data_IF_095051741248
#
_entry.id   IF_095051741248
#
_cell.length_a   1.000
_cell.length_b   1.000
_cell.length_c   1.000
_cell.angle_alpha   90.00
_cell.angle_beta   90.00
_cell.angle_gamma   90.00
#
_symmetry.space_group_name_H-M   'P 1'
#
loop_
_entity.id
_entity.type
_entity.pdbx_description
1 polymer ?
#
# COMPACT_ATOMS: atom_id res chain seq x y z
N UNK A 1 40.82 39.91 15.30
CA UNK A 1 40.12 40.70 15.03
C UNK A 1 39.66 40.74 13.28
N UNK A 2 38.22 40.99 13.20
CA UNK A 2 37.39 41.77 11.95
C UNK A 2 37.83 41.26 10.76
N UNK A 3 37.19 41.08 9.71
CA UNK A 3 35.64 40.61 9.57
C UNK A 3 35.03 40.30 8.14
N UNK A 4 34.32 39.66 7.59
CA UNK A 4 33.49 39.92 6.76
C UNK A 4 34.37 39.49 4.83
N UNK A 5 34.25 39.09 3.53
CA UNK A 5 32.66 38.71 3.11
C UNK A 5 33.31 36.84 2.30
N UNK A 6 32.01 36.28 1.63
CA UNK A 6 30.77 37.12 1.24
C UNK A 6 30.31 36.61 -0.45
N UNK A 7 30.48 35.28 -0.88
CA UNK A 7 29.16 34.57 -1.42
C UNK A 7 29.47 35.15 -2.79
N UNK A 8 29.13 33.95 -4.03
CA UNK A 8 29.02 34.29 -5.68
C UNK A 8 28.93 32.75 -5.92
N UNK A 9 27.77 32.33 -6.00
CA UNK A 9 26.93 30.80 -6.68
C UNK A 9 26.13 31.42 -7.95
N UNK A 10 26.64 30.77 -9.00
CA UNK A 10 25.64 30.55 -9.79
C UNK A 10 26.25 31.01 -11.14
N UNK A 11 25.48 30.19 -12.23
CA UNK A 11 26.21 30.46 -13.72
C UNK A 11 27.44 29.42 -14.06
N UNK A 12 27.68 29.01 -14.73
CA UNK A 12 26.81 28.17 -16.07
C UNK A 12 26.26 26.85 -16.34
N UNK A 13 24.81 26.40 -16.24
CA UNK A 13 24.71 25.75 -17.18
C UNK A 13 24.54 26.15 -18.61
N UNK A 14 24.57 25.35 -19.71
CA UNK A 14 24.28 25.52 -21.12
C UNK A 14 25.67 25.69 -22.11
N UNK A 15 26.17 24.39 -21.84
CA UNK A 15 26.91 23.68 -23.37
C UNK A 15 27.19 22.25 -23.26
N UNK A 16 25.95 21.94 -24.19
CA UNK A 16 25.72 20.04 -24.49
C UNK A 16 24.68 19.79 -25.17
N UNK A 17 24.24 21.11 -26.38
CA UNK A 17 23.29 21.16 -27.59
C UNK A 17 24.14 21.63 -28.81
N UNK A 18 23.45 20.44 -29.77
CA UNK A 18 24.04 20.93 -31.68
C UNK A 18 25.80 20.08 -31.90
N UNK A 19 25.89 19.29 -32.26
CA UNK A 19 26.21 19.06 -33.16
C UNK A 19 25.97 17.59 -33.85
N UNK A 20 25.11 17.68 -35.08
CA UNK A 20 24.61 16.43 -35.48
C UNK A 20 25.42 16.66 -36.99
N UNK A 21 26.08 15.37 -37.71
CA UNK A 21 25.91 15.30 -38.83
C UNK A 21 26.33 13.75 -39.15
N UNK A 22 25.64 13.12 -40.10
CA UNK A 22 25.43 12.41 -41.11
C UNK A 22 26.63 10.96 -40.90
N UNK A 23 25.87 9.87 -40.50
CA UNK A 23 26.13 8.49 -41.07
C UNK A 23 24.83 8.20 -41.56
N UNK A 24 24.73 8.36 -43.08
CA UNK A 24 23.79 7.20 -44.00
C UNK A 24 24.09 6.03 -44.26
N UNK A 25 23.81 5.09 -43.37
CA UNK A 25 24.02 3.67 -43.32
C UNK A 25 22.92 2.90 -43.72
N UNK A 26 22.56 2.52 -44.70
CA UNK A 26 21.19 1.75 -44.83
C UNK A 26 20.83 0.16 -44.35
N UNK A 27 20.70 0.14 -43.68
CA UNK A 27 20.23 -1.25 -43.24
C UNK A 27 18.91 -1.78 -43.95
N UNK A 28 18.57 -3.03 -44.65
CA UNK A 28 17.78 -3.81 -45.34
C UNK A 28 16.91 -3.90 -44.20
N UNK A 29 15.52 -3.01 -44.01
CA UNK A 29 14.71 -3.46 -43.19
C UNK A 29 13.70 -4.81 -43.42
N UNK A 30 14.17 -6.46 -42.48
CA UNK A 30 13.48 -7.17 -42.27
C UNK A 30 12.32 -7.42 -41.98
N UNK A 31 11.19 -7.41 -43.01
CA UNK A 31 9.50 -7.19 -42.42
C UNK A 31 9.54 -8.07 -41.02
N UNK A 32 9.78 -7.82 -39.94
CA UNK A 32 8.87 -8.65 -38.87
C UNK A 32 7.39 -8.62 -38.41
N UNK A 33 6.57 -9.85 -39.47
CA UNK A 33 5.67 -9.94 -39.46
C UNK A 33 5.17 -9.71 -37.98
N UNK A 34 4.31 -8.63 -37.55
CA UNK A 34 3.59 -8.22 -36.26
C UNK A 34 2.87 -9.27 -36.23
N UNK A 35 2.87 -10.82 -35.02
CA UNK A 35 1.81 -11.50 -34.91
C UNK A 35 0.87 -10.54 -34.56
N UNK A 36 -0.24 -10.73 -34.11
CA UNK A 36 -1.41 -9.95 -33.93
C UNK A 36 -1.72 -10.21 -32.35
N UNK A 37 -1.28 -8.93 -31.81
CA UNK A 37 -1.82 -8.89 -30.07
C UNK A 37 -3.35 -9.84 -29.73
N UNK A 38 -2.73 -10.84 -28.85
CA UNK A 38 -3.96 -11.04 -28.18
C UNK A 38 -4.99 -10.00 -27.91
N UNK A 39 -5.94 -10.15 -28.58
CA UNK A 39 -7.29 -9.25 -27.95
C UNK A 39 -7.30 -9.08 -26.67
N UNK A 40 -7.18 -8.08 -25.60
CA UNK A 40 -7.20 -8.35 -24.47
C UNK A 40 -8.26 -8.32 -23.83
N UNK A 41 -8.52 -9.33 -22.63
CA UNK A 41 -10.15 -9.51 -22.58
C UNK A 41 -10.58 -8.63 -21.45
N UNK A 42 -11.46 -7.92 -21.98
CA UNK A 42 -12.07 -7.34 -21.24
C UNK A 42 -11.78 -7.52 -19.81
N UNK A 43 -11.79 -7.16 -18.80
CA UNK A 43 -11.73 -7.55 -17.32
C UNK A 43 -12.91 -7.71 -17.14
N UNK A 44 -13.63 -8.77 -16.51
CA UNK A 44 -15.10 -9.21 -15.46
C UNK A 44 -14.90 -8.29 -14.67
N UNK A 45 -16.06 -7.40 -15.04
CA UNK A 45 -16.42 -6.27 -13.78
C UNK A 45 -16.80 -6.74 -12.66
N UNK A 46 -17.71 -8.33 -12.93
CA UNK A 46 -19.11 -8.46 -11.86
C UNK A 46 -18.81 -9.05 -10.87
N UNK A 47 -17.41 -9.92 -10.94
CA UNK A 47 -17.21 -10.40 -9.41
C UNK A 47 -15.59 -9.92 -8.90
N UNK A 48 -15.42 -8.77 -8.08
CA UNK A 48 -14.88 -8.15 -7.75
C UNK A 48 -13.97 -7.82 -6.49
N UNK A 49 -13.05 -8.19 -5.89
CA UNK A 49 -12.47 -9.07 -4.57
C UNK A 49 -12.56 -7.27 -3.72
N UNK A 50 -13.03 -7.35 -2.54
CA UNK A 50 -12.82 -5.96 -1.46
C UNK A 50 -12.44 -6.33 -0.42
N UNK A 51 -11.41 -5.62 -0.11
CA UNK A 51 -11.00 -5.20 1.33
C UNK A 51 -11.16 -4.06 1.83
N UNK A 52 -11.21 -4.28 3.17
CA UNK A 52 -11.07 -2.54 3.65
C UNK A 52 -9.64 -2.27 3.50
N UNK A 53 -9.06 -1.30 3.37
CA UNK A 53 -7.42 -0.34 3.53
C UNK A 53 -7.50 0.65 3.53
N UNK A 54 -6.37 0.79 4.94
CA UNK A 54 -6.64 1.68 5.89
C UNK A 54 -5.26 1.58 6.57
N UNK A 55 -4.47 2.61 7.16
CA UNK A 55 -3.65 2.43 7.95
C UNK A 55 -3.55 3.37 9.10
N UNK A 56 -3.64 3.09 10.04
CA UNK A 56 -3.81 3.60 11.52
C UNK A 56 -2.69 3.54 12.56
N UNK A 57 -1.72 4.31 12.52
CA UNK A 57 -0.78 4.52 13.42
C UNK A 57 -0.44 5.68 14.83
N UNK A 58 -0.77 5.22 16.02
CA UNK A 58 -0.70 6.00 16.99
C UNK A 58 0.69 6.55 17.87
N UNK A 59 2.18 5.54 16.96
CA UNK A 59 3.02 5.88 17.75
C UNK A 59 3.45 6.75 18.49
N UNK A 60 2.89 8.18 17.38
CA UNK A 60 3.08 9.22 18.04
C UNK A 60 1.48 10.13 18.55
N UNK A 61 1.03 9.46 18.74
CA UNK A 61 -0.53 10.35 18.82
C UNK A 61 -0.97 9.14 20.05
N UNK A 62 -2.66 10.03 20.38
CA UNK A 62 -3.35 9.15 21.34
C UNK A 62 -4.26 8.50 20.60
N UNK A 63 -4.33 7.22 21.14
CA UNK A 63 -5.15 6.33 20.31
C UNK A 63 -6.67 7.06 20.56
N UNK A 64 -7.31 6.29 19.28
CA UNK A 64 -8.39 6.58 19.03
C UNK A 64 -9.22 5.85 18.82
N UNK A 65 -10.14 5.17 19.72
CA UNK A 65 -10.88 3.56 20.04
C UNK A 65 -11.31 3.90 19.03
N UNK A 66 -12.42 5.16 18.64
CA UNK A 66 -13.40 5.69 17.76
C UNK A 66 -13.08 5.71 16.06
N UNK A 67 -11.79 5.62 15.97
CA UNK A 67 -11.70 5.28 14.27
C UNK A 67 -12.13 4.04 13.87
N UNK A 68 -12.76 4.26 12.75
CA UNK A 68 -13.05 2.96 11.81
C UNK A 68 -12.24 2.00 10.74
N UNK A 69 -10.76 2.78 10.93
CA UNK A 69 -10.19 1.81 10.89
C UNK A 69 -9.42 1.29 11.92
N UNK A 70 -9.17 1.32 13.16
CA UNK A 70 -9.58 0.22 13.71
C UNK A 70 -10.19 -0.84 13.80
N UNK A 71 -11.45 -0.20 14.55
CA UNK A 71 -12.89 -1.37 14.50
C UNK A 71 -14.45 -0.27 13.27
N UNK A 72 -14.76 -1.07 11.98
CA UNK A 72 -15.50 -0.67 10.89
C UNK A 72 -16.54 -0.76 11.59
N UNK A 73 -16.88 -1.87 12.68
CA UNK A 73 -18.22 -1.91 13.00
C UNK A 73 -18.84 -0.67 13.64
N UNK A 74 -18.11 0.17 14.62
CA UNK A 74 -18.38 1.38 14.94
C UNK A 74 -19.09 2.55 14.43
N UNK A 75 -18.65 2.40 12.95
CA UNK A 75 -19.75 2.97 11.81
C UNK A 75 -19.52 2.64 10.86
N UNK A 76 -20.00 1.81 10.38
CA UNK A 76 -20.32 0.98 8.79
C UNK A 76 -19.99 1.98 7.81
N UNK A 77 -21.07 2.58 8.02
CA UNK A 77 -21.30 3.66 6.79
C UNK A 77 -20.03 4.50 6.45
N UNK A 78 -19.01 4.85 7.71
CA UNK A 78 -17.83 5.83 7.34
C UNK A 78 -16.78 4.80 6.81
N UNK A 79 -16.87 3.53 7.30
CA UNK A 79 -15.95 2.63 6.81
C UNK A 79 -15.62 2.25 5.54
N UNK A 80 -17.41 1.74 4.70
CA UNK A 80 -17.50 1.59 3.51
C UNK A 80 -16.91 2.70 2.85
N UNK A 81 -17.29 4.00 2.96
CA UNK A 81 -17.26 4.93 2.32
C UNK A 81 -15.54 5.22 1.68
N UNK A 82 -14.69 5.25 3.11
CA UNK A 82 -14.09 5.52 3.08
C UNK A 82 -12.63 4.64 2.90
N UNK A 83 -12.57 3.07 3.68
CA UNK A 83 -11.69 2.57 3.48
C UNK A 83 -11.99 0.63 2.66
N UNK A 84 -13.41 0.43 2.40
CA UNK A 84 -13.64 -0.55 1.11
C UNK A 84 -13.30 -0.06 -0.13
N UNK A 85 -12.45 -0.79 -0.27
CA UNK A 85 -11.78 -0.90 -1.87
C UNK A 85 -11.73 -2.07 -3.08
N UNK A 86 -11.78 -2.00 -3.87
CA UNK A 86 -11.56 -2.97 -5.23
C UNK A 86 -10.17 -3.30 -4.89
N UNK A 87 -10.00 -4.53 -4.99
CA UNK A 87 -8.85 -4.90 -4.84
C UNK A 87 -8.09 -5.48 -6.57
N UNK A 88 -6.52 -5.03 -6.11
CA UNK A 88 -5.76 -5.78 -7.88
C UNK A 88 -6.58 -7.13 -7.93
N UNK A 89 -6.63 -7.51 -9.39
CA UNK A 89 -6.99 -8.53 -9.88
C UNK A 89 -5.95 -9.67 -9.68
N UNK A 90 -4.81 -9.83 -9.12
CA UNK A 90 -4.02 -10.93 -9.19
C UNK A 90 -3.98 -10.76 -7.40
N UNK A 91 -4.86 -10.30 -6.73
CA UNK A 91 -5.18 -10.42 -5.32
C UNK A 91 -6.11 -11.20 -5.00
N UNK A 92 -6.21 -11.76 -3.99
CA UNK A 92 -7.68 -12.79 -3.34
C UNK A 92 -7.94 -12.79 -2.14
N UNK A 93 -6.51 -12.53 -1.26
CA UNK A 93 -6.46 -12.62 0.26
C UNK A 93 -7.29 -10.81 0.56
N UNK A 94 -7.48 -10.90 2.00
CA UNK A 94 -7.30 -9.25 3.07
C UNK A 94 -6.29 -9.47 3.68
N UNK A 95 -5.63 -9.24 3.56
CA UNK A 95 -4.37 -9.25 5.43
C UNK A 95 -4.46 -8.18 5.95
N UNK A 96 -4.48 -7.91 7.49
CA UNK A 96 -4.05 -7.02 8.54
C UNK A 96 -2.90 -6.87 9.19
N UNK A 97 -2.18 -6.48 9.52
CA UNK A 97 -1.12 -6.39 10.62
C UNK A 97 -1.36 -5.70 11.83
N UNK A 98 -1.46 -5.68 13.30
CA UNK A 98 -1.23 -5.64 14.22
C UNK A 98 -0.10 -5.14 14.81
N UNK A 99 0.26 -3.78 14.97
CA UNK A 99 1.14 -3.27 16.26
C UNK A 99 1.81 -3.23 17.38
N UNK A 100 2.43 -4.23 18.15
CA UNK A 100 2.15 -3.54 19.70
C UNK A 100 3.57 -3.06 19.90
N UNK A 101 3.80 -2.39 21.04
CA UNK A 101 5.18 -1.97 21.39
C UNK A 101 4.92 -2.05 23.27
N UNK A 102 5.39 -3.11 23.75
CA UNK A 102 5.90 -3.57 25.01
C UNK A 102 4.33 -3.92 25.26
N UNK A 103 3.58 -4.55 24.63
CA UNK A 103 2.18 -5.21 24.58
C UNK A 103 0.63 -3.92 24.30
N UNK A 104 1.42 -2.79 24.29
CA UNK A 104 0.51 -1.66 24.23
C UNK A 104 -0.06 -1.76 22.82
N UNK A 105 -1.19 -1.43 22.62
CA UNK A 105 -1.14 -1.29 20.75
C UNK A 105 -0.58 0.00 20.48
N UNK A 106 -0.27 0.09 19.16
CA UNK A 106 0.47 1.33 18.80
C UNK A 106 -0.22 1.22 17.07
N UNK A 107 -0.11 0.21 16.11
CA UNK A 107 -0.73 0.36 14.87
C UNK A 107 -1.44 -0.55 14.47
N UNK A 108 -2.53 -0.43 13.60
CA UNK A 108 -2.94 -1.12 12.23
C UNK A 108 -3.03 -0.98 10.87
N UNK A 109 -2.54 -1.65 10.34
CA UNK A 109 -2.44 -1.83 8.95
C UNK A 109 -3.65 -2.54 8.24
N UNK A 110 -4.02 -2.62 7.23
CA UNK A 110 -5.00 -3.50 6.34
C UNK A 110 -4.80 -3.46 4.97
N UNK A 111 -4.51 -4.47 4.27
CA UNK A 111 -4.05 -4.75 2.55
C UNK A 111 -4.89 -5.48 1.70
N UNK A 112 -4.99 -5.60 0.86
CA UNK A 112 -5.25 -6.61 -0.31
C UNK A 112 -3.99 -7.17 -0.24
N UNK A 113 -3.62 -8.40 -0.37
CA UNK A 113 -2.74 -9.78 -0.77
C UNK A 113 -2.81 -10.51 -1.83
N UNK A 114 -1.66 -10.94 -2.39
CA UNK A 114 -2.08 -12.10 -3.44
C UNK A 114 -1.68 -13.47 -2.35
N UNK A 115 -0.38 -13.24 -1.37
CA UNK A 115 -0.20 -14.12 -0.58
C UNK A 115 -0.70 -13.49 0.80
N UNK A 116 -1.04 -14.42 1.85
CA UNK A 116 -1.24 -14.13 3.06
C UNK A 116 -0.43 -15.40 4.20
N UNK A 117 0.17 -15.42 5.14
CA UNK A 117 0.83 -16.41 5.87
C UNK A 117 0.19 -15.64 7.72
N UNK A 118 -0.49 -16.33 8.08
CA UNK A 118 -0.70 -15.84 9.88
C UNK A 118 0.39 -16.60 11.02
N UNK A 119 0.90 -15.19 11.25
CA UNK A 119 2.39 -14.87 12.13
C UNK A 119 2.47 -14.38 13.04
N UNK A 120 2.81 -14.11 14.04
CA UNK A 120 3.65 -13.61 14.73
C UNK A 120 5.07 -12.75 14.61
N UNK A 121 5.68 -11.83 14.48
CA UNK A 121 7.20 -11.88 15.40
C UNK A 121 7.45 -10.55 16.27
N UNK A 122 8.22 -11.15 16.78
CA UNK A 122 8.88 -10.40 18.12
C UNK A 122 10.00 -10.12 17.85
N UNK A 123 10.59 -8.92 17.96
CA UNK A 123 11.41 -8.05 18.26
C UNK A 123 12.49 -7.05 19.10
N UNK A 124 13.40 -7.03 19.67
CA UNK A 124 13.41 -6.05 19.97
C UNK A 124 14.24 -6.28 20.93
N UNK A 125 15.47 -5.13 21.97
CA UNK A 125 16.12 -5.47 23.23
C UNK A 125 15.80 -4.22 24.12
N UNK A 126 15.13 -4.52 24.95
CA UNK A 126 14.57 -3.54 26.08
C UNK A 126 13.33 -2.33 25.75
N UNK A 127 12.75 -2.94 24.04
CA UNK A 127 11.51 -2.21 24.06
C UNK A 127 11.00 -3.06 22.71
N UNK A 128 9.92 -3.81 23.32
CA UNK A 128 9.59 -5.26 22.60
C UNK A 128 8.34 -4.51 21.80
N UNK A 129 8.70 -5.16 20.45
CA UNK A 129 7.47 -4.71 18.79
C UNK A 129 7.59 -5.94 18.55
N UNK A 130 5.89 -6.05 18.70
CA UNK A 130 5.33 -7.10 18.40
C UNK A 130 4.58 -7.29 17.15
N UNK A 131 4.75 -8.03 15.65
CA UNK A 131 3.70 -7.14 14.56
C UNK A 131 3.27 -9.32 14.45
N UNK A 132 1.81 -8.55 14.26
CA UNK A 132 1.17 -9.88 14.09
C UNK A 132 0.20 -10.00 12.93
N UNK A 133 0.61 -10.31 11.60
CA UNK A 133 -0.39 -10.74 10.91
C UNK A 133 -1.59 -12.03 10.45
N UNK A 134 -2.89 -11.46 10.35
CA UNK A 134 -3.64 -12.14 10.09
C UNK A 134 -3.87 -12.28 8.68
N UNK A 135 -5.13 -13.17 8.50
CA UNK A 135 -5.44 -13.12 6.48
C UNK A 135 -7.12 -13.68 6.42
N UNK A 136 -7.92 -13.44 5.63
CA UNK A 136 -8.83 -13.87 5.33
C UNK A 136 -9.08 -13.86 3.94
N UNK A 137 -10.09 -15.03 3.39
CA UNK A 137 -9.83 -15.78 2.08
C UNK A 137 -11.29 -15.39 1.16
N UNK A 138 -11.91 -14.24 1.90
CA UNK A 138 -13.20 -13.44 1.72
C UNK A 138 -12.99 -12.02 1.26
N UNK A 139 -13.71 -11.93 0.36
CA UNK A 139 -13.98 -10.36 0.39
C UNK A 139 -14.67 -9.68 1.56
N UNK A 140 -13.95 -8.75 1.98
CA UNK A 140 -14.41 -8.34 3.77
C UNK A 140 -15.62 -6.83 3.19
N UNK A 141 -16.42 -7.20 4.20
CA UNK A 141 -17.64 -6.16 4.31
C UNK A 141 -17.36 -5.48 5.68
N UNK A 142 -18.17 -4.06 5.84
CA UNK A 142 -17.78 -3.48 7.44
C UNK A 142 -18.73 -4.08 8.52
N UNK A 143 -19.77 -4.86 7.71
CA UNK A 143 -20.94 -5.68 8.73
C UNK A 143 -20.34 -7.09 9.28
N UNK A 144 -19.25 -7.60 8.32
CA UNK A 144 -18.50 -8.64 8.72
C UNK A 144 -17.50 -8.84 10.10
N UNK A 145 -17.81 -7.24 10.71
CA UNK A 145 -16.92 -6.81 12.22
C UNK A 145 -18.24 -6.91 13.30
N UNK A 146 -17.25 -7.34 14.09
CA UNK A 146 -18.28 -7.29 15.61
C UNK A 146 -17.85 -5.76 17.01
N UNK A 147 -18.32 -5.34 16.97
CA UNK A 147 -18.44 -4.03 18.04
C UNK A 147 -17.66 -4.49 19.22
N UNK A 148 -17.58 -5.81 19.70
CA UNK A 148 -17.30 -6.27 21.18
C UNK A 148 -15.91 -6.51 20.85
N UNK A 149 -15.01 -6.75 19.47
CA UNK A 149 -13.94 -7.85 19.10
C UNK A 149 -13.23 -6.44 18.27
N UNK A 150 -12.56 -5.51 19.08
CA UNK A 150 -11.99 -4.19 18.76
C UNK A 150 -11.23 -4.76 17.92
N UNK A 151 -10.25 -5.70 17.67
CA UNK A 151 -9.28 -6.10 16.45
C UNK A 151 -9.66 -7.50 16.07
N UNK A 152 -10.28 -8.27 16.20
CA UNK A 152 -10.96 -9.42 15.85
C UNK A 152 -11.69 -9.76 14.73
N UNK A 153 -11.12 -9.97 13.44
CA UNK A 153 -12.39 -10.47 12.67
C UNK A 153 -12.64 -11.74 12.38
N UNK A 154 -13.86 -12.61 12.47
CA UNK A 154 -13.97 -13.73 11.96
C UNK A 154 -14.30 -13.64 10.65
N UNK A 155 -13.51 -14.04 10.01
CA UNK A 155 -13.18 -15.35 9.02
C UNK A 155 -14.20 -16.26 8.34
N UNK A 156 -15.46 -15.91 9.03
CA UNK A 156 -16.61 -17.10 8.80
C UNK A 156 -17.12 -17.52 7.08
#
# INVERSE_FOLDING_TARGET
MNLITGSVYLTLTFICIELISSIEGAVPSKEVKKKPRPKKKKPDYKNKYHCLVCLADYSNKRINFKDTCINPAVNVSDAEAKYLTVCPSDTTLCAYELVTINDVFTAIERRCATSCTPSCFQSGYGTEKTICTYCCNKSIKPEDFNDDTVYEYICA
#
